data_IF_999883716806
#
_entry.id   IF_999883716806
#
_cell.length_a   1.000
_cell.length_b   1.000
_cell.length_c   1.000
_cell.angle_alpha   90.00
_cell.angle_beta   90.00
_cell.angle_gamma   90.00
#
_symmetry.space_group_name_H-M   'P 1'
#
loop_
_entity.id
_entity.type
_entity.pdbx_description
1 polymer ?
#
# COMPACT_ATOMS: atom_id res chain seq x y z
N UNK A 1 9.00 8.05 10.12
CA UNK A 1 9.76 6.79 9.66
C UNK A 1 9.31 6.25 8.15
N UNK A 2 8.01 6.33 8.10
CA UNK A 2 7.30 5.69 6.90
C UNK A 2 8.11 6.72 5.73
N UNK A 3 7.67 7.92 5.78
CA UNK A 3 8.42 8.79 4.13
C UNK A 3 9.78 8.78 4.11
N UNK A 4 10.56 8.56 4.88
CA UNK A 4 11.92 8.59 4.68
C UNK A 4 12.89 7.23 4.07
N UNK A 5 11.80 5.74 4.31
CA UNK A 5 11.75 4.64 3.81
C UNK A 5 11.45 4.60 2.26
N UNK A 6 9.92 5.39 2.06
CA UNK A 6 9.37 5.49 0.36
C UNK A 6 10.88 6.05 -0.15
N UNK A 7 11.51 7.08 0.50
CA UNK A 7 12.33 8.19 -0.43
C UNK A 7 13.01 7.15 -0.70
N UNK A 8 14.24 6.33 0.11
CA UNK A 8 15.10 6.09 -0.24
C UNK A 8 14.91 4.49 -0.85
N UNK A 9 13.79 4.06 -1.47
CA UNK A 9 13.28 3.24 -2.05
C UNK A 9 13.02 3.52 -3.73
N UNK A 10 12.55 4.84 -3.76
CA UNK A 10 12.73 5.95 -4.61
C UNK A 10 13.86 6.19 -5.28
N UNK A 11 14.79 6.71 -4.19
CA UNK A 11 16.40 6.62 -4.94
C UNK A 11 17.23 5.75 -4.95
N UNK A 12 17.18 4.48 -4.33
CA UNK A 12 17.72 3.36 -4.51
C UNK A 12 17.61 2.49 -5.70
N UNK A 13 18.52 2.18 -6.62
CA UNK A 13 18.25 1.39 -7.42
C UNK A 13 18.60 -0.30 -7.24
N UNK A 14 19.37 -0.38 -5.81
CA UNK A 14 20.00 -1.27 -5.54
C UNK A 14 18.12 -2.48 -4.69
N UNK A 15 17.65 -1.66 -4.43
CA UNK A 15 16.18 -3.03 -3.74
C UNK A 15 14.95 -2.79 -4.46
N UNK A 16 14.87 -1.72 -5.80
CA UNK A 16 14.11 -1.78 -6.48
C UNK A 16 13.78 -2.44 -7.77
N UNK A 17 13.12 -2.94 -8.51
CA UNK A 17 13.19 -3.78 -9.20
C UNK A 17 11.73 -3.26 -10.25
N UNK A 18 11.93 -3.18 -11.74
CA UNK A 18 10.46 -2.82 -12.53
C UNK A 18 10.39 -4.45 -12.95
N UNK A 19 11.07 -5.32 -12.62
CA UNK A 19 10.72 -6.77 -13.38
C UNK A 19 9.98 -7.63 -12.05
N UNK A 20 8.77 -7.72 -12.39
CA UNK A 20 7.83 -8.31 -11.53
C UNK A 20 9.13 -10.02 -11.26
N UNK A 21 9.49 -10.48 -12.13
CA UNK A 21 9.63 -11.70 -11.73
C UNK A 21 11.27 -12.07 -11.06
N UNK A 22 11.77 -10.71 -10.36
CA UNK A 22 12.71 -10.16 -9.81
C UNK A 22 12.11 -9.66 -8.22
N UNK A 23 11.34 -9.43 -8.07
CA UNK A 23 10.12 -8.74 -7.24
C UNK A 23 9.73 -9.86 -5.82
N UNK A 24 11.02 -9.56 -5.35
CA UNK A 24 10.47 -10.34 -4.08
C UNK A 24 8.88 -10.04 -2.37
N UNK A 25 8.49 -8.64 -2.69
CA UNK A 25 7.53 -8.26 -2.10
C UNK A 25 6.31 -7.08 -3.12
N UNK A 26 6.09 -6.57 -3.38
CA UNK A 26 5.13 -5.98 -3.55
C UNK A 26 4.73 -4.99 -2.65
N UNK A 27 5.06 -3.03 -2.36
CA UNK A 27 4.67 -2.35 -1.85
C UNK A 27 3.57 -1.25 -1.96
N UNK A 28 2.54 -1.65 -0.75
CA UNK A 28 1.35 -0.96 -0.94
C UNK A 28 1.68 0.26 -0.51
N UNK A 29 1.04 1.27 -1.34
CA UNK A 29 1.81 3.12 -0.84
C UNK A 29 0.58 3.26 -0.34
N UNK A 30 0.18 2.82 1.04
CA UNK A 30 -0.88 3.72 1.75
C UNK A 30 -0.59 4.20 3.13
N UNK A 31 -1.40 5.10 3.43
CA UNK A 31 -0.86 6.05 4.36
C UNK A 31 -2.22 5.93 5.62
N UNK A 32 -1.86 4.83 6.60
CA UNK A 32 -3.47 4.83 7.48
C UNK A 32 -3.75 6.35 7.94
N UNK A 33 -2.92 6.89 8.49
CA UNK A 33 -3.09 8.59 8.69
C UNK A 33 -4.08 9.09 7.69
N UNK A 34 -3.52 9.09 6.67
CA UNK A 34 -3.83 10.42 5.38
C UNK A 34 -5.43 9.59 5.51
N UNK A 35 -5.56 7.96 5.27
CA UNK A 35 -6.88 7.84 5.25
C UNK A 35 -7.81 8.05 6.45
N UNK A 36 -7.52 7.76 7.84
CA UNK A 36 -7.89 8.90 8.86
C UNK A 36 -8.44 10.14 8.78
N UNK A 37 -7.72 10.83 8.02
CA UNK A 37 -7.90 12.35 8.09
C UNK A 37 -9.03 12.70 7.13
N UNK A 38 -8.50 11.59 6.08
CA UNK A 38 -9.69 12.19 4.39
C UNK A 38 -10.82 10.97 4.20
N UNK A 39 -10.92 10.37 4.76
CA UNK A 39 -11.66 8.92 4.40
C UNK A 39 -12.61 8.66 5.85
N UNK A 40 -12.32 8.56 6.94
CA UNK A 40 -12.72 8.46 7.67
C UNK A 40 -14.00 9.58 8.71
N UNK A 41 -14.70 9.21 9.06
CA UNK A 41 -15.97 9.93 9.10
C UNK A 41 -15.59 9.81 11.09
N UNK A 42 -15.39 11.40 11.38
CA UNK A 42 -15.11 11.26 13.00
C UNK A 42 -16.61 10.77 13.86
N UNK A 43 -16.48 10.16 14.78
CA UNK A 43 -17.52 9.53 15.57
C UNK A 43 -18.36 8.50 14.92
N UNK A 44 -18.01 8.21 13.92
CA UNK A 44 -18.69 7.20 13.04
C UNK A 44 -19.21 5.61 13.46
N UNK A 45 -17.69 5.15 14.18
CA UNK A 45 -16.75 4.02 13.96
C UNK A 45 -16.99 3.36 13.20
N UNK A 46 -17.01 3.17 11.98
CA UNK A 46 -17.44 3.18 10.34
C UNK A 46 -16.23 3.03 9.99
N UNK A 47 -15.37 1.85 9.88
CA UNK A 47 -14.00 2.22 9.23
C UNK A 47 -14.27 1.58 7.59
N UNK A 48 -16.12 1.27 7.66
CA UNK A 48 -16.11 0.53 5.95
C UNK A 48 -15.30 1.39 4.85
N UNK A 49 -15.51 2.70 5.09
CA UNK A 49 -14.89 3.87 4.14
C UNK A 49 -13.34 3.65 3.56
N UNK A 50 -12.69 3.33 5.17
CA UNK A 50 -11.36 3.32 4.64
C UNK A 50 -10.65 1.55 3.66
N UNK A 51 -11.73 0.55 4.93
CA UNK A 51 -12.01 -0.43 3.80
C UNK A 51 -12.03 -0.76 2.56
N UNK A 52 -13.24 -0.07 1.42
CA UNK A 52 -13.73 -0.11 0.92
C UNK A 52 -12.16 0.75 0.23
N UNK A 53 -11.86 1.65 0.60
CA UNK A 53 -10.58 2.95 -0.30
C UNK A 53 -9.83 1.39 -0.32
N UNK A 54 -9.20 1.07 0.13
CA UNK A 54 -7.53 -0.36 0.18
C UNK A 54 -8.68 -1.34 -1.07
N UNK A 55 -9.95 -1.44 -0.68
CA UNK A 55 -10.26 -2.46 -1.80
C UNK A 55 -10.47 -2.09 -3.45
N UNK A 56 -10.83 -0.84 -3.53
CA UNK A 56 -11.09 -0.08 -4.63
C UNK A 56 -9.62 -0.11 -5.31
N UNK A 57 -8.24 0.73 -4.71
CA UNK A 57 -7.14 0.42 -5.06
C UNK A 57 -6.81 -1.20 -5.67
N UNK A 58 -7.11 -1.81 -4.72
CA UNK A 58 -6.23 -3.44 -5.12
C UNK A 58 -6.80 -3.87 -6.13
N UNK A 59 -8.34 -3.84 -6.83
CA UNK A 59 -9.05 -4.17 -7.79
C UNK A 59 -8.28 -2.72 -9.09
N UNK A 60 -8.14 -1.79 -8.74
CA UNK A 60 -7.35 -0.86 -9.74
C UNK A 60 -5.77 -1.75 -10.08
N UNK A 61 -4.90 -1.69 -9.48
CA UNK A 61 -4.07 -2.45 -9.79
C UNK A 61 -4.07 -3.78 -10.09
N UNK A 62 -4.65 -4.69 -9.82
CA UNK A 62 -4.56 -6.21 -10.20
C UNK A 62 -5.17 -6.14 -11.39
N UNK A 63 -6.01 -5.69 -11.88
CA UNK A 63 -6.68 -4.89 -13.14
C UNK A 63 -5.67 -4.83 -14.07
N UNK A 64 -4.90 -3.85 -13.79
CA UNK A 64 -3.70 -3.39 -14.02
C UNK A 64 -2.78 -4.32 -14.61
N UNK A 65 -2.07 -4.83 -13.78
CA UNK A 65 -0.87 -5.77 -13.77
C UNK A 65 -1.26 -7.30 -13.08
N UNK A 66 -1.59 -8.33 -13.90
CA UNK A 66 -1.54 -9.89 -13.58
C UNK A 66 -1.21 -10.10 -12.62
N UNK A 67 0.37 -9.97 -12.55
CA UNK A 67 1.72 -10.69 -11.49
C UNK A 67 1.52 -10.24 -10.26
N UNK A 68 0.47 -9.27 -9.86
CA UNK A 68 0.42 -8.61 -8.47
C UNK A 68 -1.26 -9.87 -7.88
N UNK A 69 -1.74 -11.16 -8.70
CA UNK A 69 -2.63 -11.64 -7.94
C UNK A 69 -1.93 -12.69 -7.13
N UNK A 70 -0.55 -13.26 -7.79
CA UNK A 70 -0.34 -14.36 -7.96
C UNK A 70 0.43 -14.87 -6.70
N UNK A 71 -0.01 -14.45 -5.87
CA UNK A 71 0.41 -14.67 -4.66
C UNK A 71 -1.06 -15.06 -3.40
N UNK A 72 -2.06 -14.09 -4.00
CA UNK A 72 -3.09 -14.05 -3.35
C UNK A 72 -2.66 -12.84 -2.07
N UNK A 73 -2.07 -11.72 -2.13
CA UNK A 73 -1.24 -10.81 -1.39
C UNK A 73 -0.43 -11.26 -0.42
N UNK A 74 0.50 -12.45 -0.29
CA UNK A 74 1.33 -13.07 0.73
C UNK A 74 2.54 -12.37 0.27
N UNK A 75 2.78 -11.61 -0.80
CA UNK A 75 3.93 -11.33 -0.88
C UNK A 75 4.27 -9.60 -0.85
N UNK A 76 2.52 -9.45 0.04
CA UNK A 76 2.48 -7.94 -0.19
C UNK A 76 2.82 -7.07 1.19
N UNK A 77 2.90 -5.74 0.76
CA UNK A 77 3.68 -5.47 2.40
C UNK A 77 3.00 -3.54 2.28
N UNK A 78 3.00 -3.46 3.74
CA UNK A 78 2.11 -1.78 3.80
C UNK A 78 3.67 -1.53 4.93
N UNK A 79 3.34 -0.13 5.13
CA UNK A 79 4.29 0.08 6.05
C UNK A 79 2.99 1.75 7.11
N UNK A 80 2.93 1.23 7.92
CA UNK A 80 2.26 2.84 9.01
C UNK A 80 3.13 2.40 10.43
N UNK A 81 2.90 4.36 10.08
CA UNK A 81 3.75 5.00 11.28
C UNK A 81 2.80 5.23 11.97
N UNK A 82 2.95 4.31 13.20
CA UNK A 82 2.34 4.75 14.25
C UNK A 82 2.42 6.08 15.41
N UNK A 83 2.28 7.17 14.82
CA UNK A 83 2.03 8.86 15.29
C UNK A 83 0.90 8.85 16.05
N UNK A 84 0.65 7.98 17.09
CA UNK A 84 0.22 8.81 18.17
C UNK A 84 0.43 8.99 19.42
#
# INVERSE_FOLDING_TARGET
MEGNFIHMMEISTQFRTRDPEKAHVFFLPFSVAMMVRFVYVQDSYDYGPIKQTVIDYLNVVSAKYPYWNRSLGADHFMLACHDW
#
